data_IF_064025139194
#
_entry.id   IF_064025139194
#
_cell.length_a   1.000
_cell.length_b   1.000
_cell.length_c   1.000
_cell.angle_alpha   90.00
_cell.angle_beta   90.00
_cell.angle_gamma   90.00
#
_symmetry.space_group_name_H-M   'P 1'
#
loop_
_entity.id
_entity.type
_entity.pdbx_description
1 polymer ?
#
# COMPACT_ATOMS: atom_id res chain seq x y z
N UNK A 1 3.54 3.11 13.48
CA UNK A 1 3.38 2.51 11.67
C UNK A 1 4.84 2.13 11.24
N UNK A 2 4.71 1.56 10.09
CA UNK A 2 6.09 1.78 9.01
C UNK A 2 5.79 2.73 7.95
N UNK A 3 6.68 3.48 8.19
CA UNK A 3 7.03 5.27 7.57
C UNK A 3 7.84 4.90 6.38
N UNK A 4 7.76 5.14 5.48
CA UNK A 4 8.53 5.24 3.59
C UNK A 4 9.91 5.87 4.30
N UNK A 5 10.86 5.65 3.66
CA UNK A 5 12.54 5.95 3.93
C UNK A 5 12.81 6.05 2.37
N UNK A 6 13.63 7.05 1.80
CA UNK A 6 14.58 7.03 0.25
C UNK A 6 15.76 6.44 0.89
N UNK A 7 16.26 5.70 0.02
CA UNK A 7 17.64 5.14 0.04
C UNK A 7 18.92 6.21 0.20
N UNK A 8 19.78 6.65 0.20
CA UNK A 8 20.72 8.02 -0.57
C UNK A 8 22.13 6.91 -0.36
N UNK A 9 22.20 5.74 0.18
CA UNK A 9 23.75 5.34 0.53
C UNK A 9 23.35 3.41 0.80
N UNK A 10 24.38 2.63 0.52
CA UNK A 10 24.20 1.37 0.80
C UNK A 10 25.53 0.45 0.71
N UNK A 11 25.55 0.03 1.76
CA UNK A 11 26.41 -1.43 1.50
C UNK A 11 25.41 -2.60 2.12
N UNK A 12 26.19 -3.80 2.02
CA UNK A 12 25.03 -5.05 2.19
C UNK A 12 24.76 -5.44 3.01
N UNK A 13 25.19 -4.87 4.60
CA UNK A 13 24.15 -5.38 5.62
C UNK A 13 23.41 -3.68 5.72
N UNK A 14 23.71 -2.53 4.99
CA UNK A 14 23.60 -1.38 6.00
C UNK A 14 23.18 -0.66 4.81
N UNK A 15 21.63 0.12 5.40
CA UNK A 15 21.30 1.69 4.27
C UNK A 15 21.80 2.65 4.66
N UNK A 16 21.86 3.85 4.62
CA UNK A 16 21.54 5.10 4.95
C UNK A 16 20.15 5.55 4.35
N UNK A 17 19.58 5.79 5.14
CA UNK A 17 18.02 6.06 4.31
C UNK A 17 17.75 7.63 4.71
N UNK A 18 17.42 8.46 3.99
CA UNK A 18 16.33 9.97 4.43
C UNK A 18 14.97 9.44 4.35
N UNK A 19 14.66 10.17 5.89
CA UNK A 19 13.51 10.24 6.24
C UNK A 19 12.48 11.16 6.02
N UNK A 20 11.22 11.02 6.01
CA UNK A 20 10.44 12.02 5.79
C UNK A 20 10.39 13.44 6.10
N UNK A 21 11.07 13.44 7.67
CA UNK A 21 11.19 14.62 8.06
C UNK A 21 12.75 15.20 8.04
N UNK A 22 13.46 14.68 6.62
CA UNK A 22 14.29 15.20 6.16
C UNK A 22 16.19 15.14 6.60
N UNK A 23 15.07 13.99 8.26
CA UNK A 23 16.76 13.09 8.79
C UNK A 23 17.43 12.13 8.15
N UNK A 24 18.43 11.96 7.99
CA UNK A 24 18.94 10.17 8.10
C UNK A 24 19.13 9.65 8.93
N UNK A 25 18.91 8.29 8.33
CA UNK A 25 19.09 7.32 9.87
C UNK A 25 20.00 5.99 8.97
N UNK A 26 20.71 5.49 9.89
CA UNK A 26 20.96 4.16 9.27
C UNK A 26 20.31 3.05 9.42
N UNK A 27 20.12 2.20 8.88
CA UNK A 27 19.51 0.79 9.18
C UNK A 27 19.56 -0.35 8.76
N UNK A 28 19.53 -1.55 9.06
CA UNK A 28 20.19 -2.62 8.41
C UNK A 28 19.19 -3.24 7.31
N UNK A 29 20.11 -3.76 6.29
CA UNK A 29 19.25 -4.40 4.87
C UNK A 29 17.70 -4.80 5.57
N UNK A 30 17.96 -6.08 6.53
CA UNK A 30 17.35 -7.40 6.95
C UNK A 30 15.81 -6.22 7.79
N UNK A 31 16.00 -5.30 7.85
CA UNK A 31 15.27 -4.40 8.84
C UNK A 31 14.14 -3.54 8.20
N UNK A 32 14.47 -3.52 6.72
CA UNK A 32 13.81 -2.96 5.24
C UNK A 32 12.88 -3.62 4.49
N UNK A 33 12.06 -3.36 3.87
CA UNK A 33 11.08 -3.56 2.68
C UNK A 33 11.09 -2.78 2.03
N UNK A 34 11.74 -3.43 0.65
CA UNK A 34 12.01 -2.49 -0.90
C UNK A 34 10.69 -2.60 -1.46
N UNK A 35 10.44 -1.22 -1.51
CA UNK A 35 8.78 -0.99 -2.13
C UNK A 35 9.08 -0.77 -3.40
N UNK A 36 10.11 0.32 -3.48
CA UNK A 36 9.79 0.61 -5.27
C UNK A 36 11.60 1.29 -5.62
N UNK A 37 12.39 0.58 -6.61
CA UNK A 37 13.52 1.06 -7.21
C UNK A 37 14.18 2.30 -7.45
N UNK A 38 13.48 2.97 -7.27
CA UNK A 38 13.44 4.74 -7.31
C UNK A 38 13.80 5.10 -9.09
N UNK A 39 14.30 6.37 -9.23
CA UNK A 39 15.05 6.82 -8.17
C UNK A 39 13.57 7.90 -7.93
N UNK A 40 14.07 8.35 -6.36
CA UNK A 40 13.15 9.17 -5.91
C UNK A 40 13.76 10.72 -6.07
N UNK A 41 13.00 12.02 -6.56
CA UNK A 41 13.44 12.74 -6.63
C UNK A 41 13.42 13.94 -5.43
N UNK A 42 14.20 14.67 -5.07
CA UNK A 42 13.90 15.48 -3.45
C UNK A 42 12.42 16.23 -3.58
N UNK A 43 11.86 16.66 -4.74
CA UNK A 43 10.42 16.88 -4.82
C UNK A 43 9.93 16.33 -4.81
N UNK A 44 9.87 14.83 -5.10
CA UNK A 44 8.74 13.67 -4.85
C UNK A 44 8.64 13.44 -3.22
N UNK A 45 9.59 13.88 -2.73
CA UNK A 45 9.37 13.20 -1.05
C UNK A 45 8.71 13.88 -0.47
N UNK A 46 7.64 14.89 -1.31
CA UNK A 46 6.67 15.45 -0.43
C UNK A 46 4.97 14.64 -0.74
N UNK A 47 5.69 13.86 -2.24
CA UNK A 47 4.34 13.18 -2.64
C UNK A 47 3.87 11.84 -1.74
N UNK A 48 4.83 11.55 -1.28
CA UNK A 48 5.37 9.83 -0.30
C UNK A 48 4.56 10.34 1.20
N UNK A 49 4.56 11.59 1.07
CA UNK A 49 3.46 11.75 2.16
C UNK A 49 2.03 12.11 2.11
N UNK A 50 1.80 12.52 0.61
CA UNK A 50 0.19 12.58 0.60
C UNK A 50 -0.38 11.39 -0.03
N UNK A 51 -1.78 11.25 1.06
CA UNK A 51 -2.32 10.08 1.38
C UNK A 51 -3.24 10.30 -0.42
N UNK A 52 -2.92 8.90 -0.85
CA UNK A 52 -3.39 8.53 -2.29
C UNK A 52 -4.57 7.78 -2.31
N UNK A 53 -5.68 8.30 -2.42
CA UNK A 53 -6.95 7.53 -2.31
C UNK A 53 -7.02 7.04 -3.62
N UNK A 54 -7.05 5.60 -3.57
CA UNK A 54 -7.61 4.82 -4.90
C UNK A 54 -9.21 5.10 -5.60
N UNK A 55 -8.65 4.92 -6.93
CA UNK A 55 -10.37 4.99 -7.62
C UNK A 55 -10.88 3.71 -7.10
N UNK A 56 -12.10 3.45 -6.60
CA UNK A 56 -12.99 2.48 -6.06
C UNK A 56 -13.23 1.26 -7.20
N UNK A 57 -12.86 1.73 -8.91
CA UNK A 57 -13.30 0.98 -9.75
C UNK A 57 -12.20 0.30 -9.95
N UNK A 58 -11.12 0.99 -9.77
CA UNK A 58 -9.74 0.64 -10.13
C UNK A 58 -9.38 -0.40 -9.48
N UNK A 59 -9.46 -0.04 -7.96
CA UNK A 59 -9.29 -0.97 -7.16
C UNK A 59 -9.77 -1.94 -7.46
N UNK A 60 -10.74 -1.91 -7.45
CA UNK A 60 -12.25 -3.45 -7.52
C UNK A 60 -11.44 -4.28 -8.76
N UNK A 61 -11.28 -3.52 -9.84
CA UNK A 61 -11.01 -4.10 -11.08
C UNK A 61 -9.07 -5.01 -11.11
N UNK A 62 -8.76 -4.21 -10.18
CA UNK A 62 -7.17 -4.75 -9.80
C UNK A 62 -7.42 -5.94 -9.10
N UNK A 63 -8.52 -5.89 -7.87
CA UNK A 63 -8.32 -6.77 -7.40
C UNK A 63 -9.22 -8.01 -7.83
N UNK A 64 -10.18 -7.95 -8.71
CA UNK A 64 -10.86 -9.27 -9.41
C UNK A 64 -9.62 -9.70 -10.90
N UNK A 65 -8.95 -8.65 -10.86
CA UNK A 65 -7.65 -9.46 -11.95
C UNK A 65 -7.26 -10.82 -11.13
N UNK A 66 -6.62 -9.84 -10.11
CA UNK A 66 -5.37 -10.70 -9.66
C UNK A 66 -6.00 -11.91 -8.62
N UNK A 67 -7.48 -11.75 -8.03
CA UNK A 67 -7.61 -12.79 -7.41
C UNK A 67 -8.49 -14.26 -7.90
N UNK A 68 -8.73 -13.90 -9.23
CA UNK A 68 -8.78 -14.81 -10.85
C UNK A 68 -7.43 -15.16 -10.92
N UNK A 69 -6.34 -14.72 -10.80
CA UNK A 69 -5.35 -15.53 -11.36
C UNK A 69 -4.11 -16.45 -9.65
N UNK A 70 -4.98 -16.11 -8.90
CA UNK A 70 -3.76 -16.50 -7.85
C UNK A 70 -2.80 -16.12 -7.57
N UNK A 71 -2.18 -15.40 -8.59
CA UNK A 71 -0.48 -15.63 -8.47
C UNK A 71 -0.66 -14.04 -7.50
N UNK A 72 1.22 -14.34 -7.24
CA UNK A 72 2.06 -13.29 -6.54
C UNK A 72 1.80 -11.79 -7.79
N UNK A 73 2.06 -10.32 -7.23
CA UNK A 73 2.36 -9.44 -7.86
C UNK A 73 2.94 -8.51 -6.70
N UNK A 74 3.88 -7.04 -7.58
CA UNK A 74 4.45 -6.60 -6.84
C UNK A 74 3.70 -5.44 -6.14
N UNK A 75 4.03 -4.59 -5.82
CA UNK A 75 3.41 -3.12 -5.23
C UNK A 75 3.88 -2.33 -6.16
N UNK A 76 4.57 -2.28 -7.10
CA UNK A 76 4.51 -1.21 -8.33
C UNK A 76 3.53 -1.90 -9.22
N UNK A 77 3.60 -3.02 -9.57
CA UNK A 77 2.19 -3.69 -10.81
C UNK A 77 1.23 -3.63 -10.10
N UNK A 78 1.10 -3.56 -8.48
CA UNK A 78 -0.43 -3.09 -8.34
C UNK A 78 -1.00 -1.83 -8.43
N UNK A 79 0.47 -0.76 -8.36
CA UNK A 79 0.44 0.38 -8.02
C UNK A 79 -0.22 0.61 -9.35
N UNK A 80 0.39 0.09 -10.90
CA UNK A 80 0.34 0.35 -12.30
C UNK A 80 -0.92 0.11 -12.64
N UNK A 81 -2.17 -0.79 -12.37
CA UNK A 81 -3.67 -1.19 -11.98
C UNK A 81 -4.11 -0.45 -11.47
N UNK A 82 -3.56 0.13 -10.27
CA UNK A 82 -4.75 0.86 -9.53
C UNK A 82 -4.64 2.35 -9.85
N UNK A 83 -3.36 3.13 -9.65
CA UNK A 83 -3.31 4.35 -10.28
C UNK A 83 -3.06 4.45 -11.92
N UNK A 84 -2.63 3.65 -12.84
CA UNK A 84 -1.89 3.66 -13.86
C UNK A 84 -0.32 4.10 -14.25
N UNK A 85 -0.02 3.90 -13.02
CA UNK A 85 1.70 4.35 -13.02
C UNK A 85 2.49 3.75 -11.73
N UNK A 86 3.65 3.32 -11.94
CA UNK A 86 4.20 2.48 -11.11
C UNK A 86 5.52 3.69 -10.40
N UNK A 87 4.57 5.02 -10.11
CA UNK A 87 6.09 5.97 -9.15
C UNK A 87 6.47 5.26 -7.78
N UNK A 88 7.38 6.42 -7.36
CA UNK A 88 7.12 5.56 -5.98
C UNK A 88 6.00 5.92 -5.38
N UNK A 89 5.78 7.33 -4.89
CA UNK A 89 4.22 7.32 -4.40
C UNK A 89 3.05 6.51 -4.56
N UNK A 90 2.92 6.13 -5.75
CA UNK A 90 2.24 5.03 -6.44
C UNK A 90 2.40 4.21 -5.66
N UNK A 91 3.46 3.38 -5.36
CA UNK A 91 4.13 2.09 -5.12
C UNK A 91 3.56 2.11 -3.53
N UNK A 92 3.84 2.84 -3.08
CA UNK A 92 3.93 3.31 -1.51
C UNK A 92 2.19 3.11 -1.28
N UNK A 93 1.69 4.08 -1.67
CA UNK A 93 0.35 3.70 -1.81
C UNK A 93 -0.27 2.42 -1.73
N UNK A 94 0.22 1.89 -2.69
CA UNK A 94 -0.39 0.38 -3.32
C UNK A 94 -0.38 -0.43 -2.17
N UNK A 95 0.77 -0.67 -1.45
CA UNK A 95 1.76 -0.90 -0.74
C UNK A 95 1.20 -0.71 0.74
N UNK A 96 0.59 0.68 1.09
CA UNK A 96 -0.66 0.82 2.22
C UNK A 96 -2.03 0.22 2.16
N UNK A 97 -2.63 0.29 0.93
CA UNK A 97 -3.40 -0.57 0.87
C UNK A 97 -3.28 -2.20 1.19
N UNK A 98 -2.44 -2.97 1.01
CA UNK A 98 -2.08 -3.81 1.27
C UNK A 98 -1.91 -4.17 3.00
N UNK A 99 -1.23 -2.88 3.14
CA UNK A 99 -1.33 -3.19 4.74
C UNK A 99 -3.28 -3.19 5.49
N UNK A 100 -3.73 -2.78 4.54
CA UNK A 100 -5.12 -2.60 5.17
C UNK A 100 -5.69 -4.17 5.63
N UNK A 101 -4.75 -5.39 5.19
CA UNK A 101 -5.10 -6.49 4.92
C UNK A 101 -6.83 -6.81 4.55
N UNK A 102 -7.08 -6.13 3.79
CA UNK A 102 -8.67 -5.83 3.27
C UNK A 102 -8.50 -7.34 1.92
N UNK A 103 -8.07 -6.05 1.36
CA UNK A 103 -8.11 -7.10 -0.65
C UNK A 103 -6.80 -7.79 -0.82
N UNK A 104 -5.31 -7.25 -0.28
CA UNK A 104 -4.20 -7.90 -0.43
C UNK A 104 -3.65 -8.27 0.51
N UNK A 105 -2.96 -8.93 0.78
CA UNK A 105 -1.50 -9.50 1.75
C UNK A 105 -0.30 -10.05 1.08
N UNK A 106 0.89 -9.92 2.26
CA UNK A 106 1.79 -10.02 1.64
C UNK A 106 2.85 -8.95 2.15
N UNK A 107 4.24 -9.66 1.25
CA UNK A 107 5.25 -8.45 1.27
C UNK A 107 4.96 -7.20 -0.39
N UNK A 108 5.73 -6.17 -0.03
CA UNK A 108 5.62 -4.95 -1.19
C UNK A 108 6.42 -6.20 -2.43
N UNK A 109 7.25 -6.80 -2.48
CA UNK A 109 7.79 -7.77 -3.45
C UNK A 109 6.87 -8.94 -3.81
N UNK A 110 5.75 -9.23 -3.02
CA UNK A 110 5.40 -10.53 -3.21
C UNK A 110 3.71 -10.07 -2.57
N UNK A 111 3.34 -9.71 -3.22
CA UNK A 111 1.57 -9.73 -2.92
C UNK A 111 0.83 -10.35 -3.23
N UNK A 112 -0.59 -11.17 -2.74
CA UNK A 112 -1.53 -11.72 -3.26
C UNK A 112 -2.52 -11.20 -2.84
N UNK A 113 -4.19 -11.23 -4.02
CA UNK A 113 -5.31 -11.57 -3.45
C UNK A 113 -5.57 -12.05 -2.76
N UNK A 114 -6.81 -11.50 -1.82
CA UNK A 114 -7.80 -12.21 -1.23
C UNK A 114 -9.15 -12.92 -1.89
N UNK A 115 -9.77 -13.77 -1.71
CA UNK A 115 -10.78 -14.87 -2.00
C UNK A 115 -11.39 -13.63 -2.18
N UNK A 116 -12.24 -13.50 -3.11
CA UNK A 116 -13.62 -12.54 -3.20
C UNK A 116 -14.36 -12.98 -1.94
N UNK A 117 -15.09 -14.30 -1.78
CA UNK A 117 -15.75 -14.56 -0.78
C UNK A 117 -15.46 -13.96 0.48
N UNK A 118 -13.92 -14.25 1.20
CA UNK A 118 -13.59 -13.15 2.16
C UNK A 118 -13.38 -11.49 2.35
N UNK A 119 -13.80 -11.23 1.14
CA UNK A 119 -13.19 -9.64 1.28
C UNK A 119 -14.70 -9.26 1.10
N UNK A 120 -16.04 -9.85 0.42
CA UNK A 120 -17.29 -9.93 0.81
C UNK A 120 -17.95 -9.87 2.16
N UNK A 121 -17.33 -11.06 3.08
CA UNK A 121 -17.90 -10.98 4.31
C UNK A 121 -17.19 -9.48 5.21
N UNK A 122 -15.99 -9.37 5.04
CA UNK A 122 -15.57 -8.42 5.93
C UNK A 122 -16.67 -7.07 5.60
N UNK A 123 -17.00 -6.86 4.02
CA UNK A 123 -17.41 -5.48 3.24
C UNK A 123 -19.12 -5.70 3.76
N UNK A 124 -19.60 -6.80 3.73
CA UNK A 124 -20.84 -7.20 4.05
C UNK A 124 -21.24 -6.64 5.86
N UNK A 125 -20.29 -7.32 6.72
CA UNK A 125 -20.10 -6.83 7.69
C UNK A 125 -19.90 -5.35 8.77
N UNK A 126 -18.88 -4.74 7.31
CA UNK A 126 -18.92 -3.37 7.69
C UNK A 126 -19.91 -2.56 7.19
N UNK A 127 -20.46 -2.54 6.57
CA UNK A 127 -21.85 -2.44 5.78
C UNK A 127 -22.49 -2.23 7.02
N UNK A 128 -23.06 -3.61 7.32
CA UNK A 128 -24.03 -3.63 8.76
C UNK A 128 -23.48 -3.02 10.26
N UNK A 129 -22.71 -2.61 10.30
CA UNK A 129 -21.84 -1.78 11.22
C UNK A 129 -22.44 -0.51 11.18
N UNK A 130 -21.76 0.34 9.79
CA UNK A 130 -22.59 1.31 9.44
C UNK A 130 -23.76 1.70 9.58
N UNK A 131 -24.59 0.76 9.48
CA UNK A 131 -25.92 0.85 9.26
C UNK A 131 -26.81 1.20 10.76
N UNK A 132 -25.97 0.05 11.23
CA UNK A 132 -26.68 0.32 12.91
C UNK A 132 -26.01 1.81 13.71
N UNK A 133 -24.41 2.33 12.97
CA UNK A 133 -24.33 3.22 14.01
C UNK A 133 -25.02 4.60 13.55
N UNK A 134 -25.56 4.34 11.91
CA UNK A 134 -26.54 5.82 11.70
C UNK A 134 -27.98 5.46 11.73
N UNK A 135 -28.42 4.34 12.35
CA UNK A 135 -29.42 4.20 13.56
C UNK A 135 -29.53 4.90 14.83
N UNK A 136 -28.63 4.13 15.11
CA UNK A 136 -28.60 4.88 16.58
C UNK A 136 -28.25 6.43 16.66
N UNK A 137 -27.36 7.20 16.21
CA UNK A 137 -27.23 8.25 15.73
C UNK A 137 -28.18 9.16 15.37
N UNK A 138 -29.41 8.87 14.50
CA UNK A 138 -30.66 9.06 14.12
C UNK A 138 -31.71 9.22 15.40
N UNK A 139 -31.33 8.45 16.75
CA UNK A 139 -32.32 8.49 18.16
C UNK A 139 -31.95 9.68 18.23
N UNK A 140 -32.49 10.69 19.04
CA UNK A 140 -32.12 11.58 19.67
C UNK A 140 -32.80 11.66 20.90
#
# INVERSE_FOLDING_TARGET
GIDPAVVVDGAADKLEVLLLNKKTKKVKCKDAELVHPGPVRSWELEELKLERAPDAKKLEAAFDLLSGTGEATTACDLASLIFGEATPAAAWAAWRIAQEDLYFHGRPAELYAYPRSRVNEIMAERKREAKQAKELDAFP
#
